data_IF_354899939648
#
_entry.id   IF_354899939648
#
_cell.length_a   1.000
_cell.length_b   1.000
_cell.length_c   1.000
_cell.angle_alpha   90.00
_cell.angle_beta   90.00
_cell.angle_gamma   90.00
#
_symmetry.space_group_name_H-M   'P 1'
#
loop_
_entity.id
_entity.type
_entity.pdbx_description
1 polymer ?
#
# COMPACT_ATOMS: atom_id res chain seq x y z
N UNK A 1 7.40 28.35 19.88
CA UNK A 1 7.04 27.18 19.18
C UNK A 1 7.58 26.06 18.43
N UNK A 2 7.56 25.01 19.36
CA UNK A 2 8.76 24.11 18.95
C UNK A 2 8.46 23.54 17.57
N UNK A 3 9.14 22.98 16.86
CA UNK A 3 9.91 22.08 15.99
C UNK A 3 9.68 20.78 16.05
N UNK A 4 8.59 19.94 15.48
CA UNK A 4 8.28 18.37 15.12
C UNK A 4 7.16 18.06 14.23
N UNK A 5 6.76 18.60 12.99
CA UNK A 5 5.93 17.92 12.12
C UNK A 5 5.77 17.57 10.56
N UNK A 6 7.36 17.44 10.41
CA UNK A 6 8.05 16.57 9.01
C UNK A 6 8.82 15.90 9.04
N UNK A 7 8.05 14.88 10.20
CA UNK A 7 9.02 13.53 10.23
C UNK A 7 7.90 12.52 10.48
N UNK A 8 6.65 12.18 9.71
CA UNK A 8 5.50 11.46 9.59
C UNK A 8 5.06 11.16 7.99
N UNK A 9 5.70 11.58 7.38
CA UNK A 9 4.91 11.59 6.10
C UNK A 9 6.04 10.56 4.90
N UNK A 10 7.08 10.03 5.37
CA UNK A 10 8.18 9.49 4.85
C UNK A 10 8.48 8.15 5.38
N UNK A 11 7.02 7.27 5.87
CA UNK A 11 7.06 5.69 5.65
C UNK A 11 5.73 5.06 5.73
N UNK A 12 5.04 5.56 4.27
CA UNK A 12 4.53 4.51 4.20
C UNK A 12 4.07 4.46 2.62
N UNK A 13 5.97 4.55 1.82
CA UNK A 13 5.00 3.70 0.87
C UNK A 13 4.41 3.10 0.50
N UNK A 14 3.87 2.07 1.37
CA UNK A 14 3.01 1.03 0.69
C UNK A 14 1.57 1.81 0.81
N UNK A 15 0.90 2.60 1.23
CA UNK A 15 -0.15 2.86 0.91
C UNK A 15 -0.57 3.59 -0.59
N UNK A 16 0.24 4.41 -1.15
CA UNK A 16 0.26 5.27 -2.70
C UNK A 16 0.70 4.55 -3.12
N UNK A 17 1.32 3.80 -3.02
CA UNK A 17 1.49 2.18 -4.00
C UNK A 17 0.68 1.53 -4.45
N UNK A 18 0.17 1.13 -3.31
CA UNK A 18 -1.06 0.13 -3.21
C UNK A 18 -2.47 0.58 -4.62
N UNK A 19 -2.29 1.83 -4.18
CA UNK A 19 -4.03 2.96 -5.13
C UNK A 19 -2.98 2.66 -6.65
N UNK A 20 -1.82 3.06 -6.95
CA UNK A 20 -1.64 2.82 -8.14
C UNK A 20 -1.30 1.27 -8.70
N UNK A 21 -0.67 0.45 -7.98
CA UNK A 21 -1.10 -1.15 -8.04
C UNK A 21 -2.57 -1.65 -8.11
N UNK A 22 -3.37 -1.23 -7.48
CA UNK A 22 -4.48 -1.58 -7.47
C UNK A 22 -4.97 -1.19 -9.09
N UNK A 23 -5.50 0.05 -9.28
CA UNK A 23 -5.56 0.63 -10.72
C UNK A 23 -5.07 -0.59 -12.10
N UNK A 24 -3.66 -0.82 -11.88
CA UNK A 24 -3.23 -2.39 -13.01
C UNK A 24 -3.62 -2.90 -12.44
N UNK A 25 -3.72 -3.81 -11.46
CA UNK A 25 -4.16 -4.91 -11.16
C UNK A 25 -5.86 -4.98 -11.72
N UNK A 26 -6.25 -3.91 -11.64
CA UNK A 26 -7.91 -4.16 -11.85
C UNK A 26 -7.88 -3.78 -13.32
N UNK A 27 -6.99 -3.45 -14.40
CA UNK A 27 -7.16 -3.67 -15.59
C UNK A 27 -6.83 -4.78 -16.16
N UNK A 28 -5.54 -5.32 -15.68
CA UNK A 28 -5.22 -6.99 -15.85
C UNK A 28 -6.33 -7.89 -15.28
N UNK A 29 -7.24 -7.93 -14.59
CA UNK A 29 -8.27 -8.44 -14.25
C UNK A 29 -7.50 -9.61 -12.69
N UNK A 30 -6.34 -9.52 -12.35
CA UNK A 30 -5.78 -9.88 -11.12
C UNK A 30 -6.11 -9.39 -9.82
N UNK A 31 -7.25 -10.45 -9.29
CA UNK A 31 -7.95 -10.44 -8.16
C UNK A 31 -7.04 -10.58 -7.17
N UNK A 32 -6.09 -11.35 -7.40
CA UNK A 32 -5.40 -11.93 -6.31
C UNK A 32 -4.54 -10.56 -5.55
N UNK A 33 -4.13 -9.85 -6.83
CA UNK A 33 -3.46 -8.71 -6.10
C UNK A 33 -4.17 -7.29 -5.77
N UNK A 34 -5.88 -7.44 -6.27
CA UNK A 34 -6.26 -6.54 -6.04
C UNK A 34 -6.85 -6.59 -4.70
N UNK A 35 -6.90 -8.11 -4.34
CA UNK A 35 -7.31 -8.11 -2.60
C UNK A 35 -6.25 -7.60 -1.88
N UNK A 36 -5.05 -8.47 -1.90
CA UNK A 36 -3.70 -7.68 -1.24
C UNK A 36 -4.14 -6.23 -1.80
N UNK A 37 -3.86 -5.29 -2.55
CA UNK A 37 -4.07 -3.94 -2.54
C UNK A 37 -4.94 -3.38 -1.36
N UNK A 38 -6.74 -3.77 -1.52
CA UNK A 38 -7.26 -3.64 -0.65
C UNK A 38 -7.15 -3.69 0.30
N UNK A 39 -6.30 -4.57 1.16
CA UNK A 39 -5.62 -4.82 2.37
C UNK A 39 -4.78 -3.69 2.94
N UNK A 40 -4.21 -3.51 1.89
CA UNK A 40 -2.93 -2.61 2.37
C UNK A 40 -3.66 -1.39 2.29
N UNK A 41 -4.51 -0.86 1.56
CA UNK A 41 -4.98 0.07 1.59
C UNK A 41 -5.59 0.11 3.33
N UNK A 42 -6.84 -0.61 3.56
CA UNK A 42 -7.20 -0.39 4.61
C UNK A 42 -6.49 -0.58 6.11
N UNK A 43 -5.42 -1.30 5.91
CA UNK A 43 -4.56 -1.02 7.11
C UNK A 43 -3.87 0.44 6.75
N UNK A 44 -3.55 0.84 5.81
CA UNK A 44 -2.81 2.30 5.81
C UNK A 44 -3.84 3.23 6.40
N UNK A 45 -5.20 3.44 5.62
CA UNK A 45 -6.11 3.81 6.31
C UNK A 45 -6.65 4.22 7.76
N UNK A 46 -6.42 2.91 8.44
CA UNK A 46 -6.54 2.64 9.97
C UNK A 46 -5.27 3.01 10.64
N UNK A 47 -4.26 3.22 10.19
CA UNK A 47 -3.09 3.90 10.45
C UNK A 47 -2.45 2.39 10.93
N UNK A 48 -2.47 1.82 10.75
CA UNK A 48 -2.05 0.11 10.68
C UNK A 48 -0.86 -0.01 9.74
N UNK A 49 -0.16 -1.02 10.53
CA UNK A 49 1.02 -1.74 9.55
C UNK A 49 0.54 -2.87 8.53
N UNK A 50 0.83 -2.86 7.29
CA UNK A 50 0.37 -3.87 6.32
C UNK A 50 0.90 -5.22 6.77
N UNK A 51 0.31 -6.27 6.44
CA UNK A 51 0.47 -7.56 6.40
C UNK A 51 2.10 -7.43 5.22
N UNK A 52 3.18 -8.08 5.63
CA UNK A 52 4.22 -8.83 4.73
C UNK A 52 3.51 -9.60 3.89
N UNK A 53 2.86 -10.11 4.06
CA UNK A 53 2.70 -11.09 2.72
C UNK A 53 2.12 -10.31 1.45
N UNK A 54 0.92 -9.23 2.23
CA UNK A 54 0.46 -8.67 1.10
C UNK A 54 1.10 -7.57 0.47
N UNK A 55 2.00 -6.75 1.55
CA UNK A 55 3.42 -5.85 0.28
C UNK A 55 4.10 -6.81 -0.42
N UNK A 56 4.36 -8.47 0.03
CA UNK A 56 4.95 -9.24 -0.96
C UNK A 56 4.46 -8.97 -2.19
N UNK A 57 2.63 -9.28 -2.34
CA UNK A 57 2.45 -9.67 -3.39
C UNK A 57 2.17 -7.97 -4.36
N UNK A 58 2.19 -7.02 -3.62
CA UNK A 58 2.83 -6.28 -4.43
C UNK A 58 3.65 -5.55 -5.26
N UNK A 59 4.78 -6.12 -4.22
CA UNK A 59 6.53 -5.86 -4.87
C UNK A 59 6.25 -6.76 -5.89
N UNK A 60 5.91 -7.78 -5.67
CA UNK A 60 5.78 -9.11 -7.32
C UNK A 60 5.02 -8.33 -8.01
N UNK A 61 4.27 -7.82 -8.12
CA UNK A 61 3.40 -6.98 -9.97
C UNK A 61 4.25 -6.39 -10.45
N UNK A 62 5.52 -5.53 -9.81
CA UNK A 62 6.36 -5.00 -10.95
C UNK A 62 7.82 -5.78 -10.96
N UNK A 63 7.97 -7.21 -10.88
CA UNK A 63 8.62 -7.79 -11.69
C UNK A 63 8.44 -8.87 -12.75
#
# INVERSE_FOLDING_TARGET
>A
MTMAQLGHEYDRPSGETAWTVLDAANDLGDIMTVDACRRVIDADLRGEVPARSDIAVLSAFFS
#
